data_IF_760947281583
#
_entry.id   IF_760947281583
#
_cell.length_a   1.000
_cell.length_b   1.000
_cell.length_c   1.000
_cell.angle_alpha   90.00
_cell.angle_beta   90.00
_cell.angle_gamma   90.00
#
_symmetry.space_group_name_H-M   'P 1'
#
loop_
_entity.id
_entity.type
_entity.pdbx_description
1 polymer ?
#
# COMPACT_ATOMS: atom_id res chain seq x y z
N UNK A 1 -7.42 32.40 13.40
CA UNK A 1 -5.79 31.86 14.32
C UNK A 1 -4.96 32.57 13.04
N UNK A 2 -4.26 32.75 13.21
CA UNK A 2 -3.03 33.28 12.36
C UNK A 2 -1.50 32.51 12.44
N UNK A 3 -0.84 31.94 11.91
CA UNK A 3 0.07 30.74 11.68
C UNK A 3 0.94 31.59 10.78
N UNK A 4 2.58 32.14 11.10
CA UNK A 4 3.31 32.51 10.44
C UNK A 4 4.37 31.32 10.42
N UNK A 5 4.94 31.25 9.21
CA UNK A 5 5.67 30.23 8.41
C UNK A 5 7.11 31.41 7.61
N UNK A 6 8.14 30.74 8.38
CA UNK A 6 9.37 31.32 7.62
C UNK A 6 9.70 30.10 6.86
N UNK A 7 10.20 30.39 5.53
CA UNK A 7 10.47 29.65 4.62
C UNK A 7 12.26 30.18 3.68
N UNK A 8 12.84 29.54 3.18
CA UNK A 8 14.09 29.89 2.42
C UNK A 8 13.33 30.92 1.14
N UNK A 9 13.83 31.44 0.86
CA UNK A 9 13.98 32.12 -0.76
C UNK A 9 13.68 31.55 -1.95
N UNK A 10 14.38 30.87 -2.03
CA UNK A 10 14.60 29.44 -3.23
C UNK A 10 12.84 28.78 -3.30
N UNK A 11 12.36 27.82 -1.67
CA UNK A 11 11.43 27.53 -1.49
C UNK A 11 10.11 28.60 -1.82
N UNK A 12 10.02 29.62 -1.26
CA UNK A 12 8.91 30.75 -1.52
C UNK A 12 8.62 31.35 -3.22
N UNK A 13 10.04 31.28 -3.92
CA UNK A 13 9.92 31.45 -5.12
C UNK A 13 9.18 30.24 -6.08
N UNK A 14 9.34 29.49 -5.40
CA UNK A 14 9.04 27.83 -6.25
C UNK A 14 7.47 27.68 -5.55
N UNK A 15 7.15 27.80 -4.69
CA UNK A 15 5.59 27.79 -3.98
C UNK A 15 4.78 29.12 -4.80
N UNK A 16 5.30 30.12 -5.15
CA UNK A 16 5.06 31.47 -6.28
C UNK A 16 4.79 30.32 -7.46
N UNK A 17 5.76 29.75 -7.73
CA UNK A 17 5.45 29.51 -9.39
C UNK A 17 4.36 28.64 -9.21
N UNK A 18 4.45 27.62 -8.15
CA UNK A 18 3.45 26.45 -8.19
C UNK A 18 1.89 27.18 -7.91
N UNK A 19 1.85 27.95 -7.17
CA UNK A 19 0.33 28.73 -7.17
C UNK A 19 -0.02 29.43 -8.01
N UNK A 20 0.55 29.96 -8.57
CA UNK A 20 0.41 30.81 -10.55
C UNK A 20 0.31 29.47 -11.22
N UNK A 21 0.62 28.74 -11.52
CA UNK A 21 0.34 27.14 -12.14
C UNK A 21 -1.13 26.88 -11.47
N UNK A 22 -1.46 26.57 -10.50
CA UNK A 22 -2.42 25.84 -9.99
C UNK A 22 -3.59 27.39 -10.26
N UNK A 23 -3.44 28.62 -10.64
CA UNK A 23 -4.10 29.93 -10.73
C UNK A 23 -4.88 29.99 -9.45
N UNK A 24 -4.30 30.00 -8.56
CA UNK A 24 -4.33 30.65 -7.15
C UNK A 24 -3.46 31.30 -6.36
N UNK A 25 -3.52 32.08 -5.06
CA UNK A 25 -2.48 32.52 -4.51
C UNK A 25 -1.73 31.83 -3.78
N UNK A 26 -0.12 31.90 -3.21
CA UNK A 26 0.38 31.38 -2.21
C UNK A 26 -0.16 31.02 -0.95
N UNK A 27 -1.17 31.69 -0.06
CA UNK A 27 -1.54 31.10 1.20
C UNK A 27 -2.81 30.41 0.65
N UNK A 28 -3.76 30.60 -0.52
CA UNK A 28 -4.82 28.94 -0.74
C UNK A 28 -4.24 28.29 -1.44
N UNK A 29 -2.72 27.93 -1.93
CA UNK A 29 -2.21 26.89 -2.18
C UNK A 29 -1.75 26.46 -1.53
N UNK A 30 -0.71 26.89 -0.16
CA UNK A 30 -0.95 26.08 0.81
C UNK A 30 -1.78 25.55 1.60
N UNK A 31 -2.94 26.21 2.19
CA UNK A 31 -4.28 25.80 2.20
C UNK A 31 -4.84 25.03 2.01
N UNK A 32 -4.70 24.75 0.68
CA UNK A 32 -5.35 23.35 -0.21
C UNK A 32 -4.48 22.04 -0.24
N UNK A 33 -2.94 22.13 -0.27
CA UNK A 33 -1.93 21.68 0.14
C UNK A 33 -1.76 20.59 1.19
N UNK A 34 -2.01 21.55 2.29
CA UNK A 34 -2.26 21.54 3.54
C UNK A 34 -3.47 20.54 4.01
N UNK A 35 -4.54 20.68 3.78
CA UNK A 35 -5.79 20.07 3.81
C UNK A 35 -5.41 18.66 2.69
N UNK A 36 -5.68 18.86 1.66
CA UNK A 36 -5.25 17.64 1.32
C UNK A 36 -4.46 16.44 1.32
N UNK A 37 -2.86 16.82 2.20
CA UNK A 37 -2.40 16.07 2.85
C UNK A 37 -3.34 15.94 4.41
N UNK A 38 -3.54 16.40 4.91
CA UNK A 38 -4.06 15.91 6.12
C UNK A 38 -5.08 15.45 6.24
N UNK A 39 -6.27 15.37 4.92
CA UNK A 39 -7.48 14.90 4.48
C UNK A 39 -6.81 13.15 4.39
N UNK A 40 -5.98 13.04 3.62
CA UNK A 40 -5.16 12.37 3.43
C UNK A 40 -4.26 10.90 4.20
N UNK A 41 -4.25 12.29 5.53
CA UNK A 41 -3.67 11.26 6.52
C UNK A 41 -4.65 11.02 7.67
N UNK A 42 -5.85 11.73 7.42
CA UNK A 42 -7.14 11.12 8.87
C UNK A 42 -7.52 10.25 8.43
N UNK A 43 -8.06 9.80 7.38
CA UNK A 43 -8.65 8.98 6.55
C UNK A 43 -7.74 7.64 6.20
N UNK A 44 -5.86 7.82 6.40
CA UNK A 44 -4.96 7.09 6.49
C UNK A 44 -5.34 6.03 7.69
N UNK A 45 -5.54 4.84 7.16
CA UNK A 45 -5.15 3.37 8.37
C UNK A 45 -4.03 4.13 9.35
N UNK A 46 -5.13 3.46 10.48
CA UNK A 46 -3.86 3.74 11.51
C UNK A 46 -2.87 2.62 11.55
N UNK A 47 -2.05 2.89 12.14
CA UNK A 47 -0.40 2.22 12.70
C UNK A 47 -1.20 0.60 12.57
N UNK A 48 -2.05 0.50 14.01
CA UNK A 48 -2.95 -1.00 14.59
C UNK A 48 -3.20 -1.55 12.52
N UNK A 49 -4.31 -0.54 12.18
CA UNK A 49 -5.01 -1.09 11.18
C UNK A 49 -3.65 -1.75 9.88
N UNK A 50 -2.73 -0.71 9.63
CA UNK A 50 -1.79 -1.57 8.57
C UNK A 50 -1.38 -2.42 9.25
N UNK A 51 -0.82 -3.08 10.57
CA UNK A 51 -0.12 -4.13 11.16
C UNK A 51 -1.26 -5.52 11.12
N UNK A 52 -2.63 -5.13 11.87
CA UNK A 52 -3.61 -6.04 11.43
C UNK A 52 -4.23 -6.70 10.02
N UNK A 53 -3.51 -5.57 8.65
CA UNK A 53 -3.92 -5.71 7.22
C UNK A 53 -2.48 -7.06 6.98
N UNK A 54 -1.50 -6.46 7.81
CA UNK A 54 -0.26 -7.51 7.60
C UNK A 54 -0.09 -9.09 7.54
N UNK A 55 -1.17 -8.91 9.04
CA UNK A 55 -1.02 -10.09 10.15
C UNK A 55 -1.84 -10.93 9.32
N UNK A 56 -3.23 -10.63 8.88
CA UNK A 56 -4.47 -11.21 8.40
C UNK A 56 -3.87 -12.53 7.46
N UNK A 57 -4.03 -13.32 7.45
CA UNK A 57 -3.49 -14.55 6.96
C UNK A 57 -4.60 -14.73 5.90
N UNK A 58 -4.05 -15.43 4.41
CA UNK A 58 -5.01 -15.39 3.27
C UNK A 58 -6.08 -16.76 4.18
N UNK A 59 -7.79 -16.32 3.37
CA UNK A 59 -8.75 -17.48 4.18
C UNK A 59 -8.17 -18.87 4.21
N UNK A 60 -8.80 -19.40 5.18
CA UNK A 60 -8.17 -20.98 5.23
C UNK A 60 -8.91 -21.55 3.87
N UNK A 61 -10.30 -21.54 3.51
CA UNK A 61 -10.84 -22.13 2.71
C UNK A 61 -10.40 -22.19 0.77
N UNK A 62 -9.72 -20.97 0.85
CA UNK A 62 -9.16 -20.65 -0.34
C UNK A 62 -7.69 -21.58 -0.53
N UNK A 63 -7.14 -21.47 0.81
CA UNK A 63 -5.49 -22.02 0.95
C UNK A 63 -5.29 -23.51 0.71
N UNK A 64 -6.44 -24.24 0.93
CA UNK A 64 -7.08 -25.60 1.42
C UNK A 64 -7.50 -25.64 -0.11
N UNK A 65 -8.45 -24.57 -0.57
CA UNK A 65 -8.74 -25.58 -1.94
C UNK A 65 -7.99 -25.00 -3.18
N UNK A 66 -6.83 -24.18 -3.27
CA UNK A 66 -6.12 -24.32 -3.86
C UNK A 66 -4.66 -25.32 -3.77
N UNK A 67 -4.47 -25.76 -2.34
CA UNK A 67 -3.85 -26.89 -2.38
C UNK A 67 -4.27 -28.39 -2.67
N UNK A 68 -5.79 -28.25 -2.64
CA UNK A 68 -6.43 -29.45 -3.78
C UNK A 68 -6.19 -29.33 -4.64
N UNK A 69 -6.21 -28.66 -5.48
CA UNK A 69 -6.00 -28.35 -7.15
C UNK A 69 -4.54 -28.43 -7.50
N UNK A 70 -3.84 -27.88 -6.63
CA UNK A 70 -2.11 -28.39 -7.02
C UNK A 70 -1.92 -29.83 -6.96
N UNK A 71 -2.27 -30.63 -6.24
CA UNK A 71 -2.51 -31.89 -5.58
C UNK A 71 -3.24 -32.67 -7.23
N UNK A 72 -4.10 -32.23 -7.67
CA UNK A 72 -5.02 -32.75 -8.82
C UNK A 72 -3.84 -31.90 -10.01
N UNK A 73 -3.50 -31.05 -10.09
CA UNK A 73 -2.45 -30.97 -11.28
C UNK A 73 -1.19 -31.93 -11.18
N UNK A 74 -0.70 -31.98 -10.20
CA UNK A 74 0.63 -32.74 -10.06
C UNK A 74 0.37 -34.23 -10.45
N UNK A 75 -0.85 -34.66 -10.29
CA UNK A 75 -1.37 -36.06 -10.15
C UNK A 75 -2.21 -36.11 -11.93
N UNK A 76 -2.10 -34.81 -12.67
CA UNK A 76 -2.33 -35.05 -13.65
C UNK A 76 -4.34 -35.36 -13.72
N UNK A 77 -4.48 -35.13 -13.17
CA UNK A 77 -6.30 -35.29 -12.72
C UNK A 77 -6.69 -33.73 -13.12
N UNK A 78 -6.93 -32.94 -12.82
CA UNK A 78 -7.12 -31.72 -13.10
C UNK A 78 -7.69 -31.10 -14.79
N UNK A 79 -8.89 -31.15 -14.65
CA UNK A 79 -10.05 -31.15 -15.38
C UNK A 79 -9.62 -28.95 -15.84
N UNK A 80 -10.48 -28.68 -17.11
CA UNK A 80 -10.88 -27.31 -17.30
C UNK A 80 -11.24 -26.21 -16.60
N UNK A 81 -12.18 -26.80 -15.85
CA UNK A 81 -12.89 -26.30 -15.12
C UNK A 81 -11.93 -25.75 -13.46
N UNK A 82 -11.27 -26.89 -12.95
CA UNK A 82 -10.69 -27.31 -12.01
C UNK A 82 -9.51 -26.29 -11.97
N UNK A 83 -8.91 -26.23 -13.65
CA UNK A 83 -7.98 -25.33 -14.21
C UNK A 83 -8.30 -24.29 -14.07
N UNK A 84 -8.90 -23.19 -14.51
CA UNK A 84 -10.10 -21.95 -14.33
C UNK A 84 -10.29 -21.98 -13.09
N UNK A 85 -10.49 -22.64 -12.45
CA UNK A 85 -10.54 -22.26 -10.47
C UNK A 85 -9.17 -21.92 -9.89
N UNK A 86 -8.17 -22.76 -10.83
CA UNK A 86 -7.08 -22.91 -9.73
C UNK A 86 -6.18 -21.17 -10.37
N UNK A 87 -6.58 -20.71 -11.73
CA UNK A 87 -6.00 -19.27 -12.02
C UNK A 87 -6.43 -18.15 -11.05
N UNK A 88 -7.90 -18.53 -11.37
CA UNK A 88 -8.92 -18.27 -10.44
C UNK A 88 -8.41 -17.52 -8.71
N UNK A 89 -7.92 -18.59 -8.31
CA UNK A 89 -7.39 -18.55 -6.93
C UNK A 89 -6.14 -17.93 -7.17
N UNK A 90 -5.67 -17.77 -8.04
CA UNK A 90 -4.38 -17.47 -8.17
C UNK A 90 -3.92 -16.27 -7.91
N UNK A 91 -5.20 -15.29 -8.65
CA UNK A 91 -5.13 -14.21 -8.86
C UNK A 91 -5.67 -13.44 -7.57
N UNK A 92 -6.84 -13.98 -7.09
CA UNK A 92 -7.32 -13.61 -5.59
C UNK A 92 -5.99 -13.82 -4.42
N UNK A 93 -4.71 -14.55 -4.58
CA UNK A 93 -3.68 -14.29 -3.56
C UNK A 93 -3.13 -13.47 -4.12
N UNK A 94 -2.63 -12.82 -5.02
CA UNK A 94 -1.57 -12.06 -6.02
C UNK A 94 -2.10 -10.48 -5.54
N UNK A 95 -3.93 -10.71 -5.51
CA UNK A 95 -4.45 -9.38 -5.12
C UNK A 95 -4.17 -9.07 -3.41
N UNK A 96 -4.43 -10.25 -2.93
CA UNK A 96 -4.37 -9.94 -1.26
C UNK A 96 -3.05 -9.79 -0.75
N UNK A 97 -1.89 -10.18 -1.60
CA UNK A 97 -0.36 -9.90 -1.18
C UNK A 97 -0.02 -8.53 -1.56
N UNK A 98 -0.83 -8.20 -2.96
CA UNK A 98 -0.42 -6.73 -3.15
C UNK A 98 -0.63 -5.63 -1.86
N UNK A 99 -1.98 -6.32 -1.46
CA UNK A 99 -2.70 -5.60 -0.44
C UNK A 99 -1.50 -5.36 0.67
N UNK A 100 -1.45 -6.53 1.03
CA UNK A 100 -0.19 -6.60 2.26
C UNK A 100 0.67 -5.80 1.92
N UNK A 101 1.92 -6.21 0.51
CA UNK A 101 2.70 -5.25 0.20
C UNK A 101 2.31 -3.65 0.21
N UNK A 102 1.58 -2.89 -0.29
CA UNK A 102 1.10 -1.59 -0.24
C UNK A 102 0.76 -1.16 1.60
N UNK A 103 0.13 -2.40 2.26
CA UNK A 103 0.40 -2.00 3.62
C UNK A 103 1.89 -1.85 4.16
N UNK A 104 2.79 -2.79 4.33
CA UNK A 104 4.21 -2.64 4.56
C UNK A 104 4.62 -1.68 4.40
N UNK A 105 4.80 -1.08 2.67
CA UNK A 105 4.93 0.22 2.05
C UNK A 105 4.84 1.47 2.87
N UNK A 106 3.53 1.47 3.31
CA UNK A 106 2.73 2.68 4.52
C UNK A 106 3.56 2.44 5.29
N UNK A 107 3.70 1.55 6.35
CA UNK A 107 4.33 1.17 7.35
C UNK A 107 6.09 2.04 6.91
N UNK A 108 6.36 1.06 6.07
CA UNK A 108 7.96 1.65 6.13
C UNK A 108 8.21 3.26 5.87
N UNK A 109 7.19 3.78 5.33
CA UNK A 109 7.21 5.56 5.12
C UNK A 109 6.77 6.08 6.70
N UNK A 110 6.06 5.57 7.35
CA UNK A 110 5.81 5.98 8.98
C UNK A 110 7.01 6.08 9.21
N UNK A 111 7.69 5.13 9.56
CA UNK A 111 8.80 4.47 10.35
C UNK A 111 10.37 5.42 9.89
N UNK A 112 10.17 5.61 8.74
CA UNK A 112 11.56 5.85 8.12
C UNK A 112 12.06 4.90 7.66
N UNK A 113 11.83 3.86 7.35
CA UNK A 113 12.46 2.49 7.05
C UNK A 113 12.08 2.46 5.03
N UNK A 114 13.59 1.78 4.72
CA UNK A 114 12.88 1.26 3.55
C UNK A 114 11.48 0.04 3.52
N UNK A 115 11.33 -0.65 2.26
CA UNK A 115 10.34 -1.70 2.26
C UNK A 115 10.64 -2.98 2.69
N UNK A 116 12.11 -3.37 2.45
CA UNK A 116 12.73 -4.23 2.60
C UNK A 116 12.95 -4.79 4.07
N UNK A 117 13.47 -3.57 4.90
CA UNK A 117 13.78 -3.25 5.78
C UNK A 117 12.62 -4.04 6.88
N UNK A 118 11.68 -2.95 6.17
CA UNK A 118 10.34 -3.48 6.90
C UNK A 118 9.85 -4.37 6.88
N UNK A 119 9.92 -5.69 6.04
CA UNK A 119 9.38 -6.66 5.45
C UNK A 119 10.15 -7.88 6.55
N UNK A 120 11.73 -7.64 6.78
CA UNK A 120 12.62 -8.14 7.54
C UNK A 120 12.30 -8.08 8.98
N UNK A 121 12.05 -6.91 9.40
CA UNK A 121 11.46 -6.73 10.77
C UNK A 121 10.57 -7.74 11.05
N UNK A 122 9.66 -7.49 9.95
CA UNK A 122 8.09 -8.07 10.29
C UNK A 122 8.41 -10.24 10.09
N UNK A 123 9.47 -10.44 9.60
CA UNK A 123 9.79 -11.39 9.73
C UNK A 123 9.11 -12.26 8.12
N UNK A 124 8.88 -11.40 7.27
CA UNK A 124 8.14 -11.66 6.35
C UNK A 124 9.22 -12.00 4.70
N UNK A 125 9.42 -13.40 4.39
CA UNK A 125 10.90 -13.63 3.69
C UNK A 125 10.60 -12.44 2.23
N UNK A 126 12.00 -12.01 2.12
CA UNK A 126 12.42 -11.42 0.87
C UNK A 126 11.65 -11.95 -0.40
N UNK A 127 12.02 -13.36 -0.53
CA UNK A 127 10.99 -13.96 -1.80
C UNK A 127 9.80 -14.01 -2.43
N UNK A 128 9.36 -13.11 -1.28
CA UNK A 128 7.27 -12.63 -1.20
C UNK A 128 7.28 -11.05 -2.11
N UNK A 129 8.74 -10.81 -2.35
CA UNK A 129 8.82 -9.86 -2.90
C UNK A 129 9.11 -9.95 -4.27
N UNK A 130 8.10 -9.86 -5.04
CA UNK A 130 8.31 -9.86 -6.74
C UNK A 130 7.81 -8.65 -7.76
#
# INVERSE_FOLDING_TARGET
>A
MTLTVEVSSDLAEVLRKAARAAGTDVPTFLLDSARQRLVSSLDAPSEADLLERISTPFPAPVRERRQELLELRDSGALNEAETSELFALQEQLDTLQLTRWKAIGELAKRRGKTLLEMADALGIPSSEVR
#
